data_IF_209180862422
#
_entry.id   IF_209180862422
#
_cell.length_a   1.000
_cell.length_b   1.000
_cell.length_c   1.000
_cell.angle_alpha   90.00
_cell.angle_beta   90.00
_cell.angle_gamma   90.00
#
_symmetry.space_group_name_H-M   'P 1'
#
loop_
_entity.id
_entity.type
_entity.pdbx_description
1 polymer ?
#
# COMPACT_ATOMS: atom_id res chain seq x y z
N UNK A 1 -35.54 65.41 106.52
CA UNK A 1 -34.12 64.69 105.75
C UNK A 1 -34.98 63.98 104.66
N UNK A 2 -34.58 64.36 103.32
CA UNK A 2 -35.21 63.73 101.97
C UNK A 2 -33.44 63.05 101.73
N UNK A 3 -34.31 61.70 101.72
CA UNK A 3 -33.29 60.67 101.13
C UNK A 3 -33.19 60.19 99.39
N UNK A 4 -32.42 61.09 98.86
CA UNK A 4 -32.87 60.52 97.47
C UNK A 4 -31.71 59.17 97.05
N UNK A 5 -32.79 58.56 96.30
CA UNK A 5 -32.59 56.92 95.72
C UNK A 5 -31.95 57.11 94.35
N UNK A 6 -30.82 56.80 94.35
CA UNK A 6 -30.19 56.78 92.68
C UNK A 6 -29.87 55.27 92.28
N UNK A 7 -31.01 55.29 90.97
CA UNK A 7 -31.33 54.57 90.43
C UNK A 7 -29.72 54.11 89.76
N UNK A 8 -28.95 53.46 89.34
CA UNK A 8 -27.50 53.08 88.25
C UNK A 8 -28.69 51.93 87.70
N UNK A 9 -28.72 52.78 85.82
CA UNK A 9 -28.98 52.07 84.38
C UNK A 9 -27.63 51.53 83.96
N UNK A 10 -27.24 50.03 83.86
CA UNK A 10 -26.62 49.15 83.57
C UNK A 10 -27.37 48.99 82.49
N UNK A 11 -26.39 50.16 81.16
CA UNK A 11 -26.17 49.37 79.83
C UNK A 11 -25.79 48.91 79.32
N UNK A 12 -25.91 47.61 79.35
CA UNK A 12 -25.39 46.72 78.25
C UNK A 12 -25.09 46.77 77.13
N UNK A 13 -23.71 47.26 76.61
CA UNK A 13 -24.14 47.03 75.24
C UNK A 13 -23.49 45.94 74.38
N UNK A 14 -24.57 45.11 74.12
CA UNK A 14 -24.46 44.00 72.97
C UNK A 14 -23.83 44.45 71.86
N UNK A 15 -22.43 44.33 71.86
CA UNK A 15 -22.17 44.42 70.44
C UNK A 15 -22.47 43.92 69.62
N UNK A 16 -23.18 43.72 68.70
CA UNK A 16 -24.00 42.65 67.48
C UNK A 16 -23.27 42.79 66.39
N UNK A 17 -22.22 41.60 66.60
CA UNK A 17 -21.08 40.86 65.90
C UNK A 17 -22.34 40.85 64.27
N UNK A 18 -21.61 41.76 63.63
CA UNK A 18 -22.31 41.86 62.11
C UNK A 18 -21.91 40.70 61.29
N UNK A 19 -22.03 39.34 61.39
CA UNK A 19 -21.76 38.48 60.51
C UNK A 19 -21.81 38.93 59.05
N UNK A 20 -21.21 38.87 58.13
CA UNK A 20 -21.40 39.25 56.77
C UNK A 20 -22.09 38.57 56.17
N UNK A 21 -22.82 38.44 55.41
CA UNK A 21 -23.92 37.11 54.52
C UNK A 21 -23.13 35.78 53.99
N UNK A 22 -23.75 34.83 54.92
CA UNK A 22 -23.06 33.25 54.20
C UNK A 22 -22.54 33.03 52.98
N UNK A 23 -21.54 32.77 52.27
CA UNK A 23 -21.34 31.87 51.36
C UNK A 23 -21.20 30.52 50.98
N UNK A 24 -21.51 29.63 50.06
CA UNK A 24 -20.92 28.61 49.84
C UNK A 24 -19.61 28.86 48.87
N UNK A 25 -18.58 28.08 48.20
CA UNK A 25 -17.84 28.00 47.33
C UNK A 25 -17.41 26.56 47.44
N UNK A 26 -18.09 25.82 46.43
CA UNK A 26 -17.72 24.06 46.02
C UNK A 26 -16.38 24.61 44.88
N UNK A 27 -15.49 25.55 44.89
CA UNK A 27 -14.64 25.59 44.08
C UNK A 27 -14.96 25.23 42.68
N UNK A 28 -13.34 25.50 41.66
CA UNK A 28 -13.72 25.63 40.30
C UNK A 28 -14.13 24.21 39.55
N UNK A 29 -14.81 24.05 37.90
CA UNK A 29 -14.76 23.35 37.68
C UNK A 29 -12.94 22.46 37.41
N UNK A 30 -13.75 20.83 37.79
CA UNK A 30 -12.21 19.84 37.58
C UNK A 30 -12.43 18.99 36.32
N UNK A 31 -11.11 19.06 36.07
CA UNK A 31 -10.85 17.63 34.76
C UNK A 31 -10.23 16.69 35.42
N UNK A 32 -10.72 15.32 35.12
CA UNK A 32 -10.17 13.63 35.82
C UNK A 32 -9.86 13.07 34.74
N UNK A 33 -8.94 12.05 35.16
CA UNK A 33 -8.73 10.95 34.08
C UNK A 33 -9.96 9.77 34.76
N UNK A 34 -10.55 9.35 33.80
CA UNK A 34 -11.40 8.36 34.45
C UNK A 34 -10.62 7.50 35.89
N UNK A 35 -11.38 6.91 36.80
CA UNK A 35 -10.81 5.84 37.82
C UNK A 35 -10.00 7.17 38.87
N UNK A 36 -9.81 8.16 38.67
CA UNK A 36 -9.11 8.92 39.64
C UNK A 36 -9.79 9.45 40.67
N UNK A 37 -9.50 10.14 41.85
CA UNK A 37 -10.20 10.65 42.70
C UNK A 37 -9.73 12.49 43.06
N UNK A 38 -10.32 12.86 43.60
CA UNK A 38 -10.19 14.37 43.56
C UNK A 38 -10.60 15.35 44.55
N UNK A 39 -10.42 15.95 45.60
CA UNK A 39 -11.44 16.60 46.62
C UNK A 39 -12.13 17.84 45.77
N UNK A 40 -13.34 18.02 46.70
CA UNK A 40 -14.20 18.81 46.15
C UNK A 40 -14.71 20.05 47.21
N UNK A 41 -14.78 21.21 46.66
CA UNK A 41 -14.56 22.23 47.66
C UNK A 41 -13.62 23.13 47.60
N UNK A 42 -13.52 24.57 48.32
CA UNK A 42 -11.84 25.33 48.14
C UNK A 42 -11.35 24.82 49.20
N UNK A 43 -10.83 26.15 49.94
CA UNK A 43 -9.70 26.14 50.79
C UNK A 43 -10.71 26.70 51.60
N UNK A 44 -11.61 27.50 51.83
CA UNK A 44 -12.41 28.43 52.16
C UNK A 44 -13.70 28.11 51.91
N UNK A 45 -14.83 26.34 51.85
CA UNK A 45 -15.99 25.87 51.59
C UNK A 45 -17.10 26.85 51.83
N UNK A 46 -16.90 27.35 53.23
CA UNK A 46 -18.11 28.35 53.90
C UNK A 46 -17.64 29.67 54.28
N UNK A 47 -18.46 31.08 54.29
CA UNK A 47 -17.87 32.03 54.57
C UNK A 47 -19.04 32.91 54.62
N UNK A 48 -19.26 33.66 55.75
CA UNK A 48 -20.00 34.76 56.63
C UNK A 48 -21.08 33.75 57.17
N UNK A 49 -22.20 34.55 57.72
CA UNK A 49 -23.34 33.86 58.43
C UNK A 49 -22.52 33.70 59.97
N UNK A 50 -23.03 32.65 60.30
CA UNK A 50 -23.19 32.58 62.07
C UNK A 50 -22.23 31.27 61.76
N UNK A 51 -21.44 30.75 62.45
CA UNK A 51 -20.62 29.13 62.65
C UNK A 51 -21.33 28.78 63.61
N UNK A 52 -21.39 27.10 63.66
CA UNK A 52 -20.69 26.31 63.26
C UNK A 52 -21.72 26.35 61.52
N UNK A 53 -20.74 25.58 60.34
CA UNK A 53 -21.13 25.26 59.24
C UNK A 53 -21.63 23.87 59.07
N UNK A 54 -22.85 23.17 58.58
CA UNK A 54 -23.19 22.57 57.65
C UNK A 54 -22.95 22.21 56.44
N UNK A 55 -22.60 21.56 56.25
CA UNK A 55 -22.70 21.04 54.37
C UNK A 55 -23.32 19.94 53.75
N UNK A 56 -24.21 20.47 53.05
CA UNK A 56 -24.53 18.93 51.95
C UNK A 56 -24.55 19.09 50.28
N UNK A 57 -23.61 18.01 49.90
CA UNK A 57 -23.84 17.37 48.34
C UNK A 57 -24.30 16.92 47.75
N UNK A 58 -24.95 17.16 46.73
CA UNK A 58 -25.68 16.36 45.64
C UNK A 58 -25.38 16.50 44.39
N UNK A 59 -25.18 15.04 43.46
CA UNK A 59 -25.84 14.37 43.96
C UNK A 59 -24.44 13.57 44.93
N UNK A 60 -24.97 12.23 45.53
CA UNK A 60 -23.80 11.76 46.28
C UNK A 60 -23.14 10.65 45.42
N UNK A 61 -23.12 10.99 44.17
CA UNK A 61 -22.68 9.48 42.92
C UNK A 61 -21.30 10.13 43.06
N UNK A 62 -20.42 9.28 43.72
CA UNK A 62 -19.29 8.97 43.64
C UNK A 62 -18.94 10.08 45.08
N UNK A 63 -19.10 10.39 45.89
CA UNK A 63 -19.01 10.86 46.64
C UNK A 63 -18.27 10.21 48.02
N UNK A 64 -17.16 10.24 48.91
CA UNK A 64 -16.96 10.15 50.12
C UNK A 64 -17.85 9.94 51.13
N UNK A 65 -18.44 11.40 51.00
CA UNK A 65 -19.32 12.04 52.15
C UNK A 65 -19.97 12.84 51.27
N UNK A 66 -21.12 12.99 51.78
CA UNK A 66 -22.31 14.33 51.55
C UNK A 66 -21.69 15.31 52.23
N UNK A 67 -21.94 15.19 54.09
CA UNK A 67 -22.01 16.19 54.90
C UNK A 67 -20.64 16.58 54.99
N UNK A 68 -19.43 16.33 54.13
CA UNK A 68 -17.90 17.55 54.87
C UNK A 68 -17.92 18.26 53.92
N UNK A 69 -16.99 19.11 54.39
CA UNK A 69 -16.60 20.65 53.59
C UNK A 69 -16.13 20.30 52.44
N UNK A 70 -15.11 19.35 52.75
CA UNK A 70 -14.03 19.09 51.26
C UNK A 70 -14.29 17.09 50.75
N UNK A 71 -15.93 16.81 50.71
CA UNK A 71 -15.71 15.65 50.27
C UNK A 71 -14.24 14.72 49.29
N UNK A 72 -14.04 14.01 49.12
CA UNK A 72 -13.30 12.63 48.09
C UNK A 72 -14.50 12.73 46.96
N UNK A 73 -14.23 13.25 46.05
CA UNK A 73 -14.77 12.79 44.54
C UNK A 73 -14.33 11.29 43.97
N UNK A 74 -14.74 10.11 44.49
CA UNK A 74 -13.87 8.76 43.97
C UNK A 74 -14.26 7.68 43.01
N UNK A 75 -12.81 7.58 42.05
CA UNK A 75 -13.46 6.78 41.18
C UNK A 75 -14.49 7.31 39.82
N UNK A 76 -13.96 8.48 39.42
CA UNK A 76 -15.57 8.95 38.49
C UNK A 76 -14.91 8.47 36.93
N UNK A 77 -16.07 8.00 36.56
CA UNK A 77 -16.37 7.97 35.33
C UNK A 77 -17.35 8.29 34.09
N UNK A 78 -18.19 8.95 35.29
CA UNK A 78 -18.89 10.09 34.43
C UNK A 78 -18.64 11.26 34.86
N UNK A 79 -19.39 12.93 33.72
CA UNK A 79 -19.47 13.94 34.05
C UNK A 79 -20.60 13.72 35.72
N UNK A 80 -20.37 14.99 36.04
CA UNK A 80 -21.28 15.32 37.47
C UNK A 80 -20.92 16.56 37.57
N UNK A 81 -22.23 17.18 38.34
CA UNK A 81 -22.62 18.93 38.47
C UNK A 81 -23.02 18.18 39.64
N UNK A 82 -21.89 19.02 40.09
CA UNK A 82 -22.46 18.69 42.06
C UNK A 82 -22.91 20.49 42.68
N UNK A 83 -23.62 19.84 43.27
CA UNK A 83 -24.18 21.18 44.28
C UNK A 83 -24.45 21.02 46.06
N UNK A 84 -23.70 22.09 45.80
CA UNK A 84 -23.65 22.18 47.38
C UNK A 84 -23.73 23.17 48.34
N UNK A 85 -24.96 22.63 49.50
CA UNK A 85 -25.61 23.48 49.94
C UNK A 85 -24.75 23.66 51.63
N UNK A 86 -24.73 24.97 52.10
CA UNK A 86 -24.39 25.05 53.54
C UNK A 86 -25.02 26.02 53.85
N UNK A 87 -25.22 25.24 55.60
CA UNK A 87 -26.40 25.80 56.17
C UNK A 87 -25.37 26.63 57.57
N UNK A 88 -26.01 27.72 58.19
CA UNK A 88 -25.53 28.44 59.52
C UNK A 88 -25.89 27.91 60.75
N UNK A 89 -25.75 28.11 61.65
CA UNK A 89 -25.88 27.95 63.35
C UNK A 89 -27.38 28.93 63.16
N UNK A 90 -27.76 30.06 62.59
CA UNK A 90 -28.70 31.17 62.13
C UNK A 90 -29.93 30.94 61.55
N UNK A 91 -29.55 29.08 60.58
CA UNK A 91 -30.44 29.08 59.65
C UNK A 91 -30.57 29.10 57.95
N UNK A 92 -29.68 30.23 57.70
CA UNK A 92 -29.43 30.81 56.10
C UNK A 92 -29.14 29.63 55.77
N UNK A 93 -28.91 29.85 54.42
CA UNK A 93 -28.62 28.71 53.45
C UNK A 93 -27.55 29.57 52.31
N UNK A 94 -26.72 28.93 51.99
CA UNK A 94 -26.31 29.27 50.67
C UNK A 94 -25.74 28.09 49.95
N UNK A 95 -25.23 28.64 48.26
CA UNK A 95 -25.59 27.31 47.67
C UNK A 95 -24.35 27.79 46.52
N UNK A 96 -24.15 26.64 45.86
CA UNK A 96 -22.70 27.08 45.12
C UNK A 96 -22.91 25.77 44.26
N UNK A 97 -22.10 25.73 43.30
CA UNK A 97 -21.83 24.88 42.24
C UNK A 97 -20.94 24.57 41.73
N UNK A 98 -20.02 23.34 41.59
CA UNK A 98 -19.26 22.47 41.06
C UNK A 98 -18.98 21.50 39.64
N UNK A 99 -18.66 21.41 38.91
CA UNK A 99 -18.36 19.90 37.87
C UNK A 99 -16.87 19.73 37.95
N UNK A 100 -17.21 17.72 38.19
CA UNK A 100 -16.08 17.29 37.88
C UNK A 100 -16.29 16.76 35.79
N UNK A 101 -15.23 16.74 35.29
CA UNK A 101 -15.54 16.33 33.78
C UNK A 101 -14.31 15.38 33.89
N UNK A 102 -15.00 14.34 33.30
CA UNK A 102 -14.10 13.48 32.80
C UNK A 102 -13.47 13.03 31.62
N UNK A 103 -11.96 13.31 31.70
CA UNK A 103 -11.28 13.19 30.62
C UNK A 103 -11.21 11.52 30.45
N UNK A 104 -12.68 10.82 29.02
CA UNK A 104 -12.32 9.79 28.47
C UNK A 104 -11.42 9.69 27.64
N UNK A 105 -10.17 9.07 28.31
CA UNK A 105 -9.18 8.50 27.09
C UNK A 105 -9.85 7.21 26.31
N UNK A 106 -10.53 7.32 25.19
CA UNK A 106 -10.77 6.46 24.24
C UNK A 106 -9.73 5.35 24.30
N UNK A 107 -10.03 3.82 24.31
CA UNK A 107 -8.94 2.74 23.95
C UNK A 107 -8.28 3.11 22.69
N UNK A 108 -7.55 3.71 22.43
CA UNK A 108 -7.07 3.53 20.90
C UNK A 108 -6.14 2.66 20.61
N UNK A 109 -6.31 1.42 19.93
CA UNK A 109 -5.61 0.27 19.05
C UNK A 109 -4.74 0.46 17.95
N UNK A 110 -3.53 0.41 18.18
CA UNK A 110 -2.80 0.31 16.98
C UNK A 110 -2.94 -0.54 15.53
N UNK A 111 -3.79 -1.29 15.81
CA UNK A 111 -4.51 -2.30 14.59
C UNK A 111 -4.73 -4.11 15.21
N UNK A 112 -4.35 -4.41 14.08
CA UNK A 112 -4.33 -5.78 14.23
C UNK A 112 -2.83 -6.34 13.31
N UNK A 113 -1.96 -7.17 13.95
CA UNK A 113 -0.86 -7.65 13.47
C UNK A 113 -1.03 -7.72 11.45
N UNK A 114 -0.45 -7.16 11.11
CA UNK A 114 -0.78 -7.37 9.35
C UNK A 114 0.61 -7.07 9.11
N UNK A 115 0.63 -7.62 7.13
CA UNK A 115 1.27 -7.45 6.32
C UNK A 115 1.53 -6.83 5.38
N UNK A 116 2.32 -6.84 4.19
CA UNK A 116 2.53 -5.96 2.90
C UNK A 116 3.28 -7.01 2.32
N UNK A 117 3.13 -6.84 0.71
CA UNK A 117 3.88 -7.09 0.00
C UNK A 117 5.31 -5.89 -0.43
N UNK A 118 6.49 -6.44 0.11
CA UNK A 118 7.78 -5.81 0.01
C UNK A 118 7.94 -4.99 -1.50
N UNK A 119 8.09 -4.16 -1.87
CA UNK A 119 7.89 -3.50 -3.45
C UNK A 119 7.62 -3.41 -4.19
N UNK A 120 6.20 -3.71 -4.02
CA UNK A 120 5.13 -3.80 -4.90
C UNK A 120 3.45 -2.89 -4.00
N UNK A 121 3.36 -2.69 -3.18
CA UNK A 121 2.88 -1.68 -2.65
C UNK A 121 3.59 -0.31 -1.96
N UNK A 122 2.99 0.37 -1.82
CA UNK A 122 3.60 1.78 -0.90
C UNK A 122 3.56 1.86 0.87
N UNK A 123 3.17 0.44 1.20
CA UNK A 123 3.57 0.09 2.49
C UNK A 123 1.62 -0.08 3.16
N UNK A 124 1.30 -0.12 4.10
CA UNK A 124 -0.41 -0.95 4.71
C UNK A 124 -0.25 0.21 5.78
N UNK A 125 -1.49 0.36 5.79
CA UNK A 125 -2.08 1.53 6.58
C UNK A 125 -2.27 0.84 8.16
N UNK A 126 -1.53 1.80 8.99
CA UNK A 126 -2.00 1.17 10.57
C UNK A 126 -2.38 1.95 11.38
N UNK A 127 -2.84 1.39 12.83
CA UNK A 127 -3.69 2.36 14.09
C UNK A 127 -5.28 1.96 13.59
N UNK A 128 -5.80 2.79 14.54
CA UNK A 128 -6.96 2.62 15.20
C UNK A 128 -8.47 3.22 13.97
N UNK A 129 -9.61 3.16 13.63
CA UNK A 129 -10.44 3.72 12.76
C UNK A 129 -11.07 4.61 13.78
N UNK A 130 -11.33 5.15 14.87
CA UNK A 130 -11.73 5.99 15.67
C UNK A 130 -10.42 6.99 16.17
N UNK A 131 -10.87 8.07 14.95
CA UNK A 131 -9.72 9.33 14.79
C UNK A 131 -10.75 10.42 15.39
N UNK A 132 -11.83 10.49 15.85
CA UNK A 132 -12.25 11.41 16.09
C UNK A 132 -12.21 12.20 17.70
N UNK A 133 -10.96 13.03 17.53
CA UNK A 133 -10.68 13.78 18.63
C UNK A 133 -9.36 14.72 18.51
N UNK A 134 -10.30 15.86 17.96
CA UNK A 134 -9.37 17.10 17.53
C UNK A 134 -8.17 17.82 19.10
N UNK A 135 -8.10 16.94 20.01
CA UNK A 135 -7.33 16.77 21.37
C UNK A 135 -6.28 16.05 21.53
N UNK A 136 -6.16 14.71 20.93
CA UNK A 136 -5.57 13.27 20.92
C UNK A 136 -3.89 14.09 20.11
N UNK A 137 -2.77 14.12 20.38
CA UNK A 137 -1.89 13.52 19.80
C UNK A 137 -1.16 12.14 19.87
N UNK A 138 -0.72 11.84 18.58
CA UNK A 138 -0.47 10.60 18.35
C UNK A 138 1.29 10.38 18.13
N UNK A 139 2.09 9.10 18.45
CA UNK A 139 3.41 9.41 18.54
C UNK A 139 3.87 7.94 18.03
N UNK A 140 4.06 7.70 17.25
CA UNK A 140 4.96 5.94 16.77
C UNK A 140 6.06 6.09 17.00
N UNK A 141 6.36 4.68 17.31
CA UNK A 141 7.89 4.02 17.86
C UNK A 141 8.17 3.23 17.44
N UNK A 142 9.21 2.41 16.66
CA UNK A 142 10.19 3.23 15.45
C UNK A 142 9.27 4.20 14.63
N UNK A 143 9.93 5.69 14.22
CA UNK A 143 9.40 6.10 13.28
C UNK A 143 10.29 5.87 12.02
N UNK A 144 10.78 5.19 12.00
CA UNK A 144 11.28 4.34 10.38
C UNK A 144 10.33 3.80 9.81
N UNK A 145 10.44 3.88 8.38
CA UNK A 145 9.15 2.94 7.75
C UNK A 145 7.91 3.63 7.55
N UNK A 146 7.55 4.95 8.26
CA UNK A 146 6.24 5.62 8.59
C UNK A 146 6.25 6.91 7.86
N UNK A 147 5.36 7.09 6.89
CA UNK A 147 4.99 8.44 5.95
C UNK A 147 5.08 9.17 7.34
N UNK A 148 4.36 8.75 8.24
CA UNK A 148 4.07 10.28 9.12
C UNK A 148 3.89 9.75 10.51
N UNK A 149 4.70 9.45 11.18
CA UNK A 149 5.06 8.91 12.60
C UNK A 149 3.66 9.79 13.90
N UNK A 150 2.77 10.78 13.49
CA UNK A 150 2.19 11.49 14.19
C UNK A 150 0.71 11.60 13.66
N UNK A 151 0.83 10.77 12.65
CA UNK A 151 -0.89 10.63 12.28
C UNK A 151 -1.27 9.55 12.65
N UNK A 152 -2.70 9.58 13.53
CA UNK A 152 -3.23 8.64 13.96
C UNK A 152 -3.58 7.15 13.04
N UNK A 153 -3.11 6.89 12.01
CA UNK A 153 -3.64 6.30 10.73
C UNK A 153 -1.87 6.46 10.03
N UNK A 154 -0.60 5.87 10.28
CA UNK A 154 0.29 6.34 9.15
C UNK A 154 0.11 4.88 8.02
N UNK A 155 0.83 5.34 7.03
CA UNK A 155 1.31 3.94 6.26
C UNK A 155 2.80 3.79 6.49
N UNK A 156 2.64 2.14 7.07
CA UNK A 156 3.95 1.29 7.51
C UNK A 156 4.43 0.98 6.25
N UNK A 157 5.69 1.18 5.78
CA UNK A 157 6.44 0.21 4.80
C UNK A 157 7.72 -0.34 5.18
N UNK A 158 8.23 -0.96 6.28
CA UNK A 158 9.69 -1.44 7.08
C UNK A 158 10.01 -2.13 6.44
N UNK A 159 11.51 -2.21 5.59
CA UNK A 159 12.34 -3.19 4.72
C UNK A 159 12.26 -4.94 5.98
N UNK A 160 11.54 -4.42 6.94
CA UNK A 160 12.27 -6.04 7.81
C UNK A 160 10.71 -5.61 9.46
N UNK A 161 10.47 -6.75 9.61
CA UNK A 161 9.47 -7.08 10.40
C UNK A 161 9.31 -6.26 11.37
N UNK A 162 8.79 -5.17 11.77
CA UNK A 162 9.04 -4.08 12.90
C UNK A 162 7.66 -4.30 13.27
N UNK A 163 7.90 -3.79 15.27
CA UNK A 163 7.01 -3.51 15.95
C UNK A 163 6.59 -2.36 16.40
N UNK A 164 5.51 -1.65 16.03
CA UNK A 164 5.41 -0.10 16.05
C UNK A 164 4.59 -0.18 17.53
N UNK A 165 5.19 0.49 18.35
CA UNK A 165 4.21 1.45 19.68
C UNK A 165 3.46 2.40 19.32
N UNK A 166 2.22 2.44 19.50
CA UNK A 166 1.88 3.65 19.27
C UNK A 166 1.64 4.23 20.95
N UNK A 167 1.36 5.37 21.34
CA UNK A 167 1.93 6.24 22.38
C UNK A 167 0.37 7.63 21.96
N UNK A 168 -0.47 7.30 22.81
CA UNK A 168 -1.50 8.02 22.61
C UNK A 168 -1.98 9.48 23.81
N UNK A 169 -1.99 10.52 23.41
CA UNK A 169 -1.74 11.50 24.68
C UNK A 169 -2.66 12.80 24.64
N UNK A 170 -3.49 13.20 25.42
CA UNK A 170 -4.31 14.02 25.61
C UNK A 170 -3.72 15.16 26.69
N UNK A 171 -2.51 14.63 27.02
CA UNK A 171 -1.61 15.85 27.73
C UNK A 171 -2.08 16.11 29.14
N UNK A 172 -3.45 15.36 29.66
CA UNK A 172 -3.69 15.38 30.83
C UNK A 172 -3.79 13.89 32.08
N UNK A 173 -4.12 13.35 30.93
CA UNK A 173 -3.89 11.85 31.62
C UNK A 173 -3.19 10.46 31.11
N UNK A 174 -2.92 9.20 32.17
CA UNK A 174 -1.73 8.60 31.51
C UNK A 174 -1.65 8.03 30.06
N UNK A 175 -0.86 8.12 29.50
CA UNK A 175 -1.10 7.86 27.80
C UNK A 175 -1.22 6.43 27.92
N UNK A 176 -2.17 6.33 26.46
CA UNK A 176 -2.66 5.08 25.73
C UNK A 176 -1.45 4.48 24.96
N UNK A 177 -0.96 3.23 25.64
CA UNK A 177 0.17 2.62 24.77
C UNK A 177 -0.52 1.55 24.37
N UNK A 178 -0.43 0.90 23.05
CA UNK A 178 -0.88 0.00 22.39
C UNK A 178 0.47 -0.56 20.72
N UNK A 179 0.33 -1.84 20.69
CA UNK A 179 1.47 -1.82 19.12
C UNK A 179 0.85 -3.24 18.22
N UNK A 180 1.41 -2.90 16.95
CA UNK A 180 0.79 -3.58 16.27
C UNK A 180 2.54 -4.21 15.08
N UNK A 181 2.65 -5.32 14.78
CA UNK A 181 3.44 -6.05 13.82
C UNK A 181 3.06 -5.99 12.82
N UNK A 182 4.05 -5.15 11.94
CA UNK A 182 3.83 -4.94 10.45
C UNK A 182 5.20 -5.58 10.10
N UNK A 183 4.99 -7.03 8.96
CA UNK A 183 5.90 -8.02 8.35
C UNK A 183 6.13 -7.62 7.04
N UNK A 184 7.01 -7.11 6.31
CA UNK A 184 7.23 -7.23 4.43
C UNK A 184 7.01 -8.84 3.98
N UNK A 185 6.43 -9.12 3.30
CA UNK A 185 6.89 -10.03 2.60
C UNK A 185 7.25 -10.07 1.25
N UNK A 186 8.23 -10.89 1.17
CA UNK A 186 9.06 -10.78 -0.49
C UNK A 186 7.69 -11.26 -1.55
N UNK A 187 7.66 -10.65 -2.42
CA UNK A 187 7.87 -11.72 -3.52
C UNK A 187 7.85 -12.46 -3.98
N UNK A 188 7.90 -13.69 -4.41
CA UNK A 188 8.12 -15.03 -5.02
C UNK A 188 9.23 -14.77 -5.90
N UNK A 189 9.97 -15.66 -5.93
CA UNK A 189 10.74 -15.51 -7.18
C UNK A 189 10.44 -16.57 -8.35
N UNK A 190 10.50 -16.27 -9.55
CA UNK A 190 9.68 -16.01 -11.27
C UNK A 190 10.91 -16.41 -11.80
N UNK A 191 10.47 -17.33 -12.55
CA UNK A 191 11.33 -17.97 -14.11
C UNK A 191 10.61 -18.08 -15.20
N UNK A 192 10.79 -17.21 -16.00
CA UNK A 192 9.35 -17.80 -17.66
C UNK A 192 10.66 -19.16 -18.25
N UNK A 193 11.91 -19.10 -18.20
CA UNK A 193 12.83 -19.97 -18.80
C UNK A 193 13.46 -19.18 -20.05
N UNK A 194 14.01 -19.95 -20.85
CA UNK A 194 15.08 -18.94 -22.04
C UNK A 194 14.21 -18.48 -23.04
N UNK A 195 14.32 -17.37 -23.67
CA UNK A 195 13.89 -17.31 -25.09
C UNK A 195 14.24 -18.55 -26.08
N UNK A 196 13.60 -19.13 -26.50
CA UNK A 196 13.63 -20.18 -27.34
C UNK A 196 13.17 -19.99 -29.03
N UNK A 197 13.35 -20.38 -29.92
CA UNK A 197 12.71 -20.97 -31.32
C UNK A 197 12.04 -21.98 -31.06
N UNK A 198 10.70 -21.66 -32.38
CA UNK A 198 10.21 -23.11 -32.91
C UNK A 198 10.22 -22.86 -34.41
N UNK A 199 9.33 -24.15 -34.73
CA UNK A 199 8.80 -23.99 -36.31
C UNK A 199 7.44 -23.60 -36.75
N UNK A 200 6.90 -22.59 -37.19
CA UNK A 200 5.67 -23.03 -37.19
C UNK A 200 4.65 -23.83 -36.84
N UNK A 201 3.89 -23.95 -36.23
CA UNK A 201 2.89 -24.91 -35.71
C UNK A 201 3.40 -26.23 -34.89
N UNK A 202 4.89 -26.06 -34.38
CA UNK A 202 5.11 -26.83 -33.88
C UNK A 202 4.91 -26.93 -32.12
N UNK A 203 4.37 -27.66 -30.88
CA UNK A 203 4.49 -27.55 -30.07
C UNK A 203 5.53 -27.39 -28.99
N UNK A 204 5.82 -26.60 -28.12
CA UNK A 204 6.83 -26.81 -26.94
C UNK A 204 6.13 -27.22 -25.51
N UNK A 205 7.00 -27.30 -24.42
CA UNK A 205 6.27 -27.25 -23.47
C UNK A 205 7.36 -25.90 -22.58
N UNK A 206 6.34 -25.24 -22.12
CA UNK A 206 7.58 -23.99 -21.56
C UNK A 206 7.45 -25.01 -20.08
N UNK A 207 9.12 -24.03 -19.41
CA UNK A 207 9.30 -24.50 -17.71
C UNK A 207 9.12 -23.32 -16.85
N UNK A 208 8.38 -23.11 -16.39
CA UNK A 208 8.32 -21.94 -15.14
C UNK A 208 8.89 -22.17 -13.93
N UNK A 209 9.26 -21.60 -13.43
CA UNK A 209 9.66 -21.76 -12.16
C UNK A 209 8.79 -20.70 -11.00
N UNK A 210 7.85 -20.70 -10.19
CA UNK A 210 7.40 -19.68 -9.49
C UNK A 210 7.08 -20.31 -8.29
N UNK A 211 5.54 -19.79 -7.30
CA UNK A 211 5.00 -20.10 -6.21
C UNK A 211 4.01 -21.25 -6.42
N UNK A 212 2.95 -20.62 -5.20
CA UNK A 212 1.86 -22.00 -5.67
C UNK A 212 0.68 -21.52 -6.87
N UNK A 213 0.42 -20.26 -7.17
CA UNK A 213 -0.28 -20.08 -8.38
C UNK A 213 0.43 -19.66 -9.46
N UNK A 214 0.18 -20.43 -10.37
CA UNK A 214 0.78 -20.18 -11.94
C UNK A 214 -0.27 -19.83 -12.71
N UNK A 215 -0.57 -18.40 -14.14
CA UNK A 215 -1.00 -18.09 -15.15
C UNK A 215 -0.19 -17.43 -15.75
N UNK A 216 -0.15 -17.96 -17.08
CA UNK A 216 0.63 -17.25 -17.98
C UNK A 216 -0.45 -16.59 -19.11
N UNK A 217 0.51 -15.40 -19.74
CA UNK A 217 -0.83 -14.68 -21.05
C UNK A 217 0.58 -14.11 -21.79
N UNK A 218 -0.27 -14.16 -23.22
CA UNK A 218 -1.97 -14.39 -23.10
C UNK A 218 -2.08 -15.94 -23.19
N UNK A 219 -3.35 -15.50 -23.71
CA UNK A 219 -3.98 -17.29 -23.65
C UNK A 219 -3.93 -17.50 -25.43
N UNK A 220 -3.14 -16.93 -26.08
CA UNK A 220 -3.19 -17.24 -27.25
C UNK A 220 -2.22 -18.95 -27.84
N UNK A 221 -2.71 -19.71 -28.36
CA UNK A 221 -1.98 -20.72 -28.67
C UNK A 221 -1.35 -21.54 -27.19
N UNK A 222 -2.03 -21.78 -26.01
CA UNK A 222 -1.20 -22.28 -24.83
C UNK A 222 -2.39 -23.25 -24.26
N UNK A 223 -1.79 -24.56 -23.91
CA UNK A 223 -3.06 -25.46 -23.01
C UNK A 223 -2.14 -25.32 -21.94
N UNK A 224 -3.15 -25.22 -21.29
CA UNK A 224 -2.56 -25.59 -18.92
C UNK A 224 -1.88 -24.53 -18.68
N UNK A 225 -2.41 -23.32 -19.12
CA UNK A 225 -1.90 -21.90 -18.91
C UNK A 225 -2.29 -21.71 -17.62
N UNK A 226 -2.73 -22.25 -16.49
CA UNK A 226 -2.56 -22.37 -15.05
C UNK A 226 -1.64 -23.16 -14.15
N UNK A 227 -0.70 -24.00 -15.22
CA UNK A 227 0.76 -25.18 -14.95
C UNK A 227 1.77 -24.02 -14.44
N UNK A 228 2.94 -24.93 -14.20
CA UNK A 228 4.25 -24.30 -14.54
C UNK A 228 5.19 -24.84 -15.73
N UNK A 229 4.35 -25.61 -16.39
CA UNK A 229 4.82 -25.76 -17.76
C UNK A 229 3.62 -26.42 -18.64
N UNK A 230 2.85 -25.24 -19.24
CA UNK A 230 1.83 -25.35 -20.29
C UNK A 230 2.73 -25.85 -21.53
N UNK A 231 1.73 -26.36 -22.42
CA UNK A 231 1.89 -26.53 -23.75
C UNK A 231 1.43 -25.11 -24.93
N UNK A 232 2.81 -24.71 -25.73
CA UNK A 232 2.26 -23.82 -26.44
C UNK A 232 2.71 -24.32 -28.15
N UNK A 233 1.55 -23.42 -28.53
CA UNK A 233 2.12 -23.75 -30.12
C UNK A 233 2.01 -22.76 -31.43
N UNK A 234 2.21 -21.47 -30.79
CA UNK A 234 2.18 -20.29 -31.92
C UNK A 234 2.75 -20.20 -32.85
N UNK A 235 1.83 -19.72 -34.01
CA UNK A 235 2.08 -19.57 -35.04
C UNK A 235 2.77 -17.74 -36.01
N UNK A 236 2.86 -17.12 -35.21
CA UNK A 236 3.83 -16.21 -34.94
C UNK A 236 4.73 -15.92 -33.90
N UNK A 237 5.94 -14.92 -34.09
CA UNK A 237 6.55 -14.96 -32.78
C UNK A 237 6.35 -13.81 -31.77
N UNK A 238 5.97 -14.23 -30.84
CA UNK A 238 5.22 -13.72 -29.66
C UNK A 238 6.01 -14.06 -28.20
N UNK A 239 5.41 -13.16 -26.99
CA UNK A 239 6.19 -13.01 -25.72
C UNK A 239 4.98 -13.94 -24.84
N UNK A 240 5.25 -14.69 -24.21
CA UNK A 240 4.44 -15.25 -22.93
C UNK A 240 4.95 -14.48 -21.92
N UNK A 241 3.78 -14.29 -20.67
CA UNK A 241 4.70 -13.68 -19.25
C UNK A 241 4.00 -14.98 -18.39
N UNK A 242 5.17 -15.38 -17.73
CA UNK A 242 4.55 -16.24 -16.77
C UNK A 242 4.28 -15.15 -15.16
N UNK A 243 3.07 -15.18 -14.87
CA UNK A 243 3.01 -14.74 -13.49
C UNK A 243 2.52 -15.62 -12.24
N UNK A 244 2.85 -15.62 -11.12
CA UNK A 244 2.75 -16.33 -9.92
C UNK A 244 2.47 -15.73 -8.67
N UNK A 245 2.16 -16.36 -7.93
CA UNK A 245 1.00 -15.89 -6.73
C UNK A 245 1.85 -16.46 -5.44
N UNK A 246 2.31 -16.01 -4.46
CA UNK A 246 2.83 -16.43 -3.20
C UNK A 246 1.53 -16.72 -1.95
N UNK A 247 1.50 -17.45 -1.34
CA UNK A 247 0.90 -17.65 0.02
C UNK A 247 -0.03 -16.11 0.59
N UNK A 248 1.10 -15.52 0.59
CA UNK A 248 0.95 -13.90 0.98
C UNK A 248 0.39 -12.72 -0.10
N UNK A 249 -0.48 -13.44 -1.08
CA UNK A 249 -1.05 -13.06 -2.37
C UNK A 249 0.39 -11.58 -3.00
N UNK A 250 1.57 -11.97 -2.61
CA UNK A 250 2.22 -11.11 -3.80
C UNK A 250 2.74 -11.72 -5.06
N UNK A 251 2.86 -10.88 -5.98
CA UNK A 251 2.73 -11.20 -7.13
C UNK A 251 4.30 -10.99 -7.58
N UNK A 252 4.29 -11.91 -8.86
CA UNK A 252 6.08 -11.98 -9.33
C UNK A 252 5.77 -12.09 -11.00
N UNK A 253 6.59 -11.75 -12.15
CA UNK A 253 6.19 -11.89 -13.17
C UNK A 253 8.24 -11.99 -14.07
N UNK A 254 7.67 -12.70 -15.18
CA UNK A 254 8.62 -13.04 -15.91
C UNK A 254 8.27 -13.16 -17.69
N UNK A 255 9.05 -13.25 -17.84
CA UNK A 255 9.12 -13.50 -19.54
C UNK A 255 9.67 -14.49 -20.80
N UNK A 256 8.90 -14.71 -21.29
CA UNK A 256 10.14 -15.20 -22.27
C UNK A 256 9.09 -15.54 -24.19
N UNK A 257 10.24 -15.03 -24.30
CA UNK A 257 9.74 -14.97 -26.09
C UNK A 257 10.07 -16.32 -26.79
N UNK A 258 8.83 -16.58 -27.42
CA UNK A 258 8.82 -17.50 -28.55
C UNK A 258 8.50 -17.39 -29.53
N UNK A 259 10.28 -17.51 -30.56
CA UNK A 259 10.67 -17.02 -31.98
C UNK A 259 10.20 -18.27 -32.62
N UNK A 260 9.25 -17.63 -33.89
CA UNK A 260 8.48 -18.50 -34.87
C UNK A 260 9.35 -18.46 -36.17
N UNK A 261 10.04 -19.33 -36.56
CA UNK A 261 10.81 -19.59 -37.79
C UNK A 261 9.52 -19.84 -38.80
N UNK A 262 8.99 -19.44 -40.23
CA UNK A 262 8.03 -19.79 -41.31
C UNK A 262 9.23 -20.51 -41.96
N UNK A 263 8.87 -22.08 -42.45
CA UNK A 263 9.66 -22.65 -42.87
C UNK A 263 9.33 -22.58 -44.40
N UNK A 264 8.20 -21.60 -44.54
CA UNK A 264 7.88 -21.40 -45.94
C UNK A 264 8.85 -19.85 -46.09
N UNK A 265 9.25 -19.44 -45.67
CA UNK A 265 9.39 -17.98 -46.16
C UNK A 265 11.16 -18.23 -46.70
N UNK A 266 10.80 -17.58 -47.93
CA UNK A 266 11.83 -17.60 -49.03
C UNK A 266 13.17 -16.44 -48.96
N UNK A 267 14.25 -16.81 -48.59
CA UNK A 267 15.51 -15.82 -47.88
C UNK A 267 16.75 -16.39 -49.41
N UNK A 268 17.29 -15.04 -49.70
CA UNK A 268 17.32 -14.53 -50.96
C UNK A 268 18.93 -14.02 -50.59
N UNK A 269 20.19 -15.04 -50.64
CA UNK A 269 21.15 -14.91 -51.00
C UNK A 269 22.19 -13.43 -52.13
N UNK A 270 22.43 -12.59 -51.67
CA UNK A 270 23.08 -11.35 -51.76
C UNK A 270 24.12 -11.56 -53.20
N UNK A 271 24.85 -12.10 -52.97
CA UNK A 271 25.86 -12.82 -53.63
C UNK A 271 26.33 -14.20 -53.86
N UNK A 272 27.27 -14.39 -54.79
CA UNK A 272 27.96 -16.17 -54.50
C UNK A 272 29.27 -15.81 -54.97
N UNK A 273 29.82 -16.90 -55.19
CA UNK A 273 31.06 -17.30 -56.18
C UNK A 273 31.25 -18.49 -56.85
N UNK A 274 31.19 -18.70 -58.25
CA UNK A 274 31.03 -19.61 -59.00
C UNK A 274 32.52 -19.75 -59.45
N UNK A 275 33.04 -20.75 -58.56
CA UNK A 275 34.86 -21.07 -58.39
C UNK A 275 34.96 -22.44 -58.43
N UNK A 276 33.64 -23.16 -58.26
CA UNK A 276 34.13 -24.81 -58.10
C UNK A 276 34.22 -25.31 -57.28
N UNK A 277 34.93 -24.81 -56.12
CA UNK A 277 35.24 -24.92 -54.82
C UNK A 277 34.27 -25.82 -54.13
N UNK A 278 33.05 -26.05 -54.23
CA UNK A 278 31.70 -26.85 -53.54
C UNK A 278 31.60 -25.81 -52.69
N UNK A 279 31.64 -24.42 -51.93
CA UNK A 279 31.14 -23.26 -51.63
C UNK A 279 30.91 -21.98 -52.10
N UNK A 280 29.37 -22.10 -51.95
CA UNK A 280 28.76 -20.69 -52.82
C UNK A 280 28.88 -20.83 -54.45
N UNK A 281 28.49 -21.42 -55.04
CA UNK A 281 28.60 -21.40 -56.60
C UNK A 281 27.42 -21.56 -57.53
N UNK A 282 26.34 -21.53 -56.40
CA UNK A 282 24.97 -21.48 -57.20
C UNK A 282 24.69 -20.04 -56.52
N UNK A 283 23.77 -19.43 -56.80
CA UNK A 283 22.40 -18.20 -56.57
C UNK A 283 21.29 -19.32 -55.94
N UNK A 284 21.79 -19.46 -54.37
CA UNK A 284 21.03 -20.02 -52.93
C UNK A 284 19.96 -19.02 -52.98
N UNK A 285 18.89 -19.59 -52.86
CA UNK A 285 17.73 -19.39 -52.28
C UNK A 285 17.02 -20.02 -50.77
N UNK A 286 16.74 -19.74 -50.07
CA UNK A 286 16.61 -20.68 -48.89
C UNK A 286 14.87 -21.03 -49.15
N UNK A 287 14.78 -22.65 -48.70
CA UNK A 287 13.35 -22.57 -48.89
C UNK A 287 12.83 -23.14 -50.04
N UNK A 288 13.33 -22.71 -51.54
CA UNK A 288 12.76 -23.25 -52.84
C UNK A 288 12.37 -24.41 -53.11
N UNK A 289 12.68 -25.42 -52.04
CA UNK A 289 11.81 -26.66 -52.38
C UNK A 289 10.82 -26.79 -51.91
N UNK A 290 10.32 -25.68 -51.18
CA UNK A 290 8.77 -25.55 -51.19
C UNK A 290 8.01 -24.94 -52.00
N UNK A 291 8.34 -24.64 -52.72
CA UNK A 291 8.09 -23.70 -53.98
C UNK A 291 8.30 -24.49 -55.60
N UNK A 292 7.65 -25.86 -55.50
CA UNK A 292 8.30 -26.63 -56.94
C UNK A 292 7.70 -26.02 -58.05
N UNK A 293 6.82 -24.95 -57.66
CA UNK A 293 6.23 -24.33 -59.28
C UNK A 293 7.11 -22.68 -59.47
N UNK A 294 8.24 -22.81 -58.35
CA UNK A 294 8.54 -21.37 -58.89
C UNK A 294 9.16 -21.31 -59.99
N UNK A 295 9.02 -19.73 -60.24
CA UNK A 295 9.55 -19.43 -62.09
C UNK A 295 11.17 -17.83 -61.69
N UNK A 296 12.14 -18.70 -61.76
CA UNK A 296 13.35 -17.58 -61.73
C UNK A 296 13.38 -17.08 -63.04
N UNK A 297 13.46 -16.03 -63.18
CA UNK A 297 14.14 -15.24 -63.94
C UNK A 297 15.66 -14.06 -63.79
N UNK A 298 16.50 -14.23 -64.56
CA UNK A 298 17.46 -13.26 -63.74
C UNK A 298 18.16 -12.52 -65.25
N UNK A 299 18.37 -11.00 -65.09
CA UNK A 299 18.74 -10.25 -66.07
C UNK A 299 20.07 -9.52 -65.89
N UNK A 300 20.92 -9.03 -66.74
CA UNK A 300 21.97 -8.27 -66.92
C UNK A 300 21.42 -6.91 -66.84
N UNK A 301 22.25 -6.23 -66.32
CA UNK A 301 21.83 -4.64 -66.41
C UNK A 301 21.31 -3.95 -67.89
N UNK A 302 21.51 -4.69 -68.84
CA UNK A 302 20.68 -4.52 -69.99
C UNK A 302 19.40 -4.74 -69.57
N UNK A 303 18.52 -5.35 -69.07
CA UNK A 303 17.25 -6.10 -69.04
C UNK A 303 17.02 -7.27 -69.75
N UNK A 304 18.51 -7.77 -70.32
CA UNK A 304 18.39 -9.16 -71.44
C UNK A 304 18.11 -10.00 -70.62
N UNK A 305 17.56 -11.31 -70.47
CA UNK A 305 17.26 -12.63 -69.65
C UNK A 305 18.34 -13.18 -69.99
N UNK A 306 19.31 -13.67 -68.76
CA UNK A 306 20.27 -14.10 -68.96
C UNK A 306 20.26 -15.97 -68.15
N UNK A 307 19.27 -16.13 -67.49
CA UNK A 307 19.08 -17.21 -66.81
C UNK A 307 17.15 -17.39 -66.64
N UNK A 308 16.49 -18.23 -67.35
CA UNK A 308 15.24 -18.57 -66.82
C UNK A 308 14.94 -20.36 -66.75
N UNK A 309 14.25 -20.48 -64.98
CA UNK A 309 13.89 -21.54 -64.86
C UNK A 309 12.52 -21.52 -64.22
N UNK A 310 11.57 -22.43 -64.94
CA UNK A 310 10.82 -23.21 -63.97
C UNK A 310 10.81 -24.53 -62.73
N UNK A 311 10.77 -24.10 -61.79
CA UNK A 311 11.00 -25.42 -60.77
C UNK A 311 12.53 -24.51 -60.22
N UNK A 312 12.98 -23.26 -60.27
CA UNK A 312 14.64 -23.55 -59.38
C UNK A 312 15.24 -24.41 -58.10
N UNK A 313 16.02 -24.89 -58.58
CA UNK A 313 16.57 -25.70 -57.20
C UNK A 313 17.91 -25.26 -57.15
N UNK A 314 18.49 -24.25 -56.83
CA UNK A 314 19.56 -23.53 -56.36
C UNK A 314 20.54 -24.41 -57.35
N UNK A 315 20.65 -24.57 -58.35
CA UNK A 315 21.37 -24.57 -59.45
C UNK A 315 21.90 -23.77 -60.60
N UNK A 316 22.07 -22.38 -60.99
CA UNK A 316 22.40 -21.39 -61.20
C UNK A 316 23.79 -21.34 -60.64
N UNK A 317 24.70 -21.68 -61.76
CA UNK A 317 26.04 -21.55 -61.85
C UNK A 317 26.93 -19.94 -62.31
N UNK A 318 26.07 -19.10 -62.67
CA UNK A 318 26.10 -17.82 -63.44
C UNK A 318 27.11 -17.96 -65.01
N UNK A 319 26.10 -19.08 -65.17
CA UNK A 319 26.60 -19.10 -67.10
C UNK A 319 25.42 -19.04 -68.08
N UNK A 320 25.63 -18.56 -68.81
CA UNK A 320 24.75 -17.97 -70.01
C UNK A 320 25.15 -18.62 -71.24
N UNK A 321 24.65 -19.68 -71.92
CA UNK A 321 24.94 -20.31 -73.20
C UNK A 321 26.37 -20.66 -72.59
N UNK A 322 26.47 -21.71 -71.72
CA UNK A 322 27.65 -22.32 -71.69
C UNK A 322 28.78 -21.48 -71.04
N UNK A 323 28.36 -20.38 -71.50
CA UNK A 323 29.86 -19.14 -71.51
C UNK A 323 29.44 -18.67 -69.75
N UNK A 324 30.48 -18.07 -69.24
CA UNK A 324 30.33 -17.66 -67.58
C UNK A 324 30.12 -16.48 -68.37
N UNK A 325 28.87 -15.74 -66.96
CA UNK A 325 28.68 -14.03 -66.96
C UNK A 325 29.81 -13.31 -66.15
N UNK A 326 30.34 -12.12 -66.72
CA UNK A 326 30.87 -11.30 -65.96
C UNK A 326 30.83 -11.25 -64.70
N UNK A 327 31.64 -10.93 -63.50
CA UNK A 327 31.76 -10.76 -62.15
C UNK A 327 30.63 -9.01 -62.21
N UNK A 328 29.77 -9.21 -61.30
CA UNK A 328 28.92 -7.96 -61.22
C UNK A 328 27.72 -8.35 -60.55
N UNK A 329 26.61 -7.42 -60.76
CA UNK A 329 25.44 -7.38 -59.86
C UNK A 329 24.00 -7.60 -60.85
N UNK A 330 23.93 -8.66 -61.12
CA UNK A 330 22.60 -9.01 -61.57
C UNK A 330 20.89 -9.11 -60.82
N UNK A 331 19.75 -8.65 -62.04
CA UNK A 331 18.93 -8.58 -61.01
C UNK A 331 17.47 -9.88 -61.11
N UNK A 332 17.23 -10.52 -60.54
CA UNK A 332 16.37 -11.18 -60.37
C UNK A 332 14.94 -10.77 -60.51
N UNK A 333 13.82 -11.94 -60.94
CA UNK A 333 12.29 -11.99 -60.49
C UNK A 333 11.90 -13.52 -60.76
N UNK A 334 11.63 -13.76 -59.57
CA UNK A 334 11.01 -15.34 -58.95
C UNK A 334 10.08 -14.60 -58.25
N UNK A 335 8.77 -15.89 -59.06
CA UNK A 335 7.38 -15.86 -58.74
C UNK A 335 7.51 -17.55 -58.29
N UNK A 336 6.83 -17.55 -56.74
CA UNK A 336 7.09 -18.41 -56.38
C UNK A 336 6.13 -19.38 -56.63
N UNK A 337 5.05 -19.63 -57.60
CA UNK A 337 3.68 -20.03 -57.43
C UNK A 337 2.94 -20.29 -56.84
N UNK A 338 2.71 -19.76 -56.24
CA UNK A 338 1.83 -19.55 -54.81
C UNK A 338 1.25 -18.00 -54.89
N UNK A 339 0.98 -16.98 -55.77
CA UNK A 339 0.57 -15.42 -56.60
C UNK A 339 1.43 -14.73 -55.63
N UNK A 340 2.62 -14.86 -55.30
CA UNK A 340 3.80 -13.84 -55.19
C UNK A 340 4.85 -13.66 -55.94
N UNK A 341 5.42 -12.55 -56.35
CA UNK A 341 6.56 -12.49 -56.91
C UNK A 341 7.25 -11.79 -55.97
N UNK A 342 8.94 -12.04 -55.77
CA UNK A 342 9.82 -11.51 -55.88
C UNK A 342 10.88 -10.98 -56.74
N UNK A 343 11.54 -9.42 -56.11
CA UNK A 343 12.51 -9.31 -57.34
C UNK A 343 13.89 -8.69 -56.41
N UNK A 344 15.06 -8.59 -56.60
CA UNK A 344 16.13 -8.13 -56.40
C UNK A 344 17.54 -8.59 -57.09
N UNK A 345 18.39 -8.16 -56.41
CA UNK A 345 20.07 -8.39 -56.81
C UNK A 345 20.60 -9.56 -56.44
N UNK A 346 21.44 -10.23 -57.08
CA UNK A 346 22.41 -11.13 -56.92
C UNK A 346 23.87 -10.44 -57.16
N UNK A 347 25.14 -10.80 -56.49
CA UNK A 347 26.23 -10.57 -57.10
C UNK A 347 26.83 -11.18 -57.11
N UNK A 348 28.18 -11.32 -58.35
CA UNK A 348 28.65 -12.96 -58.69
C UNK A 348 30.18 -11.74 -58.35
N UNK A 349 30.72 -12.75 -57.84
CA UNK A 349 31.88 -12.92 -57.18
C UNK A 349 32.98 -13.81 -57.71
N UNK A 350 34.42 -13.46 -58.62
CA UNK A 350 34.97 -14.50 -58.39
C UNK A 350 36.62 -14.17 -58.36
#
# INVERSE_FOLDING_TARGET
MKTKLYILLFLGYFSQTSFGQLTANAGPPIFLCIGTTTNLGSATTASGGTPPYTYFWQPSTFLSSTNSSNPLAISCNADVLYKLMVFDAAGDTAISYTSVNINKIYTFGAGIDTGYCYGQQGGITIGASNNNNAFHTFSWTPSGGLNNPSSPNPIASPSTTTIYLLTVSDGVCPNNISQVTVTPFLPPYVYAGLDTTIDEGKTISLNGIGSTIYWWQPDYNIKYQNTPNPDVWPTTTITYTLYTENQHKCLSSDTIKVSVIRGDILFFYSAFTPNYDGDNDFFYIGNIDKYPDNKLKIFNRYGKIIFNATGYSNNWDAKYLGQDVPTGTYFYILDDGKEKTYNGTVTILR
#
